data_IF_995755702756
#
_entry.id   IF_995755702756
#
_cell.length_a   1.000
_cell.length_b   1.000
_cell.length_c   1.000
_cell.angle_alpha   90.00
_cell.angle_beta   90.00
_cell.angle_gamma   90.00
#
_symmetry.space_group_name_H-M   'P 1'
#
loop_
_entity.id
_entity.type
_entity.pdbx_description
1 polymer ?
#
# COMPACT_ATOMS: atom_id res chain seq x y z
N UNK A 1 -6.09 -3.39 -3.06
CA UNK A 1 -5.20 -4.29 -3.85
C UNK A 1 -4.33 -3.61 -4.13
N UNK A 2 -3.56 -4.12 -4.75
CA UNK A 2 -2.30 -4.18 -5.06
C UNK A 2 -1.94 -4.37 -6.60
N UNK A 3 -1.20 -3.81 -7.36
CA UNK A 3 -0.33 -4.11 -9.06
C UNK A 3 0.27 -3.73 -9.04
N UNK A 4 1.02 -3.95 -10.08
CA UNK A 4 2.54 -4.05 -10.65
C UNK A 4 2.66 -2.11 -10.29
N UNK A 5 1.58 -1.25 -9.90
CA UNK A 5 1.79 -0.03 -9.55
C UNK A 5 3.24 0.12 -8.45
N UNK A 6 2.69 -0.98 -7.70
CA UNK A 6 3.59 -0.77 -6.43
C UNK A 6 4.36 -1.96 -5.80
N UNK A 7 3.54 -2.92 -5.24
CA UNK A 7 4.27 -4.20 -5.05
C UNK A 7 3.68 -5.86 -5.27
N UNK A 8 2.69 -5.16 -6.02
CA UNK A 8 1.65 -6.34 -6.52
C UNK A 8 2.42 -7.05 -7.65
N UNK A 9 2.06 -8.39 -7.91
CA UNK A 9 2.66 -8.85 -8.97
C UNK A 9 1.79 -8.86 -10.83
N UNK A 10 0.40 -8.54 -10.84
CA UNK A 10 -0.53 -8.54 -11.80
C UNK A 10 -0.15 -6.85 -12.46
N UNK A 11 -0.59 -6.78 -13.59
CA UNK A 11 -0.65 -5.72 -14.24
C UNK A 11 -2.04 -5.23 -13.47
N UNK A 12 -2.76 -3.93 -14.16
CA UNK A 12 -4.06 -3.64 -13.62
C UNK A 12 -4.83 -4.43 -14.64
N UNK A 13 -4.71 -4.21 -15.50
CA UNK A 13 -5.62 -5.26 -16.84
C UNK A 13 -5.55 -6.15 -16.31
N UNK A 14 -4.25 -6.86 -15.87
CA UNK A 14 -4.76 -8.37 -15.36
C UNK A 14 -5.21 -8.49 -14.17
N UNK A 15 -5.55 -7.75 -13.51
CA UNK A 15 -5.87 -7.66 -12.49
C UNK A 15 -7.68 -7.49 -12.26
N UNK A 16 -8.08 -6.95 -12.96
CA UNK A 16 -9.55 -6.72 -13.65
C UNK A 16 -9.63 -7.57 -14.37
N UNK A 17 -8.75 -8.30 -15.05
CA UNK A 17 -9.43 -9.34 -16.07
C UNK A 17 -10.20 -10.46 -14.65
N UNK A 18 -9.10 -11.24 -14.04
CA UNK A 18 -9.39 -11.91 -13.37
C UNK A 18 -10.34 -11.54 -12.01
N UNK A 19 -10.53 -10.20 -11.76
CA UNK A 19 -12.01 -10.04 -11.01
C UNK A 19 -13.19 -10.02 -11.40
N UNK A 20 -13.03 -9.61 -12.61
CA UNK A 20 -14.26 -9.89 -13.68
C UNK A 20 -14.63 -11.57 -14.15
N UNK A 21 -13.69 -12.00 -14.21
CA UNK A 21 -13.98 -13.41 -14.20
C UNK A 21 -14.66 -13.76 -12.68
N UNK A 22 -14.15 -13.60 -11.74
CA UNK A 22 -14.49 -14.06 -10.25
C UNK A 22 -15.38 -13.38 -10.19
N UNK A 23 -16.04 -12.09 -10.30
CA UNK A 23 -17.59 -11.96 -10.51
C UNK A 23 -17.87 -10.62 -9.43
N UNK A 24 -16.42 -10.09 -9.38
CA UNK A 24 -16.15 -9.24 -8.10
C UNK A 24 -17.11 -8.13 -8.08
N UNK A 25 -17.72 -7.36 -7.22
CA UNK A 25 -18.96 -6.57 -7.68
C UNK A 25 -18.35 -5.30 -7.57
N UNK A 26 -17.50 -4.86 -6.88
CA UNK A 26 -16.76 -3.50 -6.47
C UNK A 26 -15.47 -4.21 -5.76
N UNK A 27 -14.43 -3.33 -6.42
CA UNK A 27 -13.17 -3.13 -6.28
C UNK A 27 -12.61 -1.97 -5.61
N UNK A 28 -11.20 -1.86 -4.70
CA UNK A 28 -10.59 -0.63 -5.17
C UNK A 28 -8.96 -0.85 -4.92
N UNK A 29 -8.28 -0.45 -6.05
CA UNK A 29 -6.78 -0.53 -6.40
C UNK A 29 -6.22 0.55 -5.39
N UNK A 30 -5.13 -0.02 -4.74
CA UNK A 30 -4.60 0.75 -3.35
C UNK A 30 -3.10 0.90 -3.30
N UNK A 31 -2.55 0.85 -4.30
CA UNK A 31 -1.06 0.59 -4.20
C UNK A 31 -0.46 1.04 -3.24
N UNK A 32 1.00 1.33 -2.69
CA UNK A 32 1.84 1.90 -2.02
C UNK A 32 2.65 2.90 -2.09
N UNK A 33 2.82 3.69 -1.39
CA UNK A 33 3.39 5.07 -0.87
C UNK A 33 4.52 5.26 0.12
N UNK A 34 4.01 4.38 1.13
CA UNK A 34 5.00 3.89 2.51
C UNK A 34 5.71 5.14 3.16
N UNK A 35 4.98 4.90 4.87
CA UNK A 35 5.49 4.86 6.44
C UNK A 35 4.58 5.13 7.16
N UNK A 36 4.95 4.57 8.56
CA UNK A 36 4.59 4.50 10.10
C UNK A 36 3.02 4.01 10.03
N UNK A 37 2.13 4.03 8.94
CA UNK A 37 0.77 3.71 8.91
C UNK A 37 0.18 3.49 8.03
N UNK A 38 -0.36 2.60 7.32
CA UNK A 38 -0.82 2.23 6.15
C UNK A 38 -2.63 3.35 5.80
N UNK A 39 -2.29 3.97 4.89
CA UNK A 39 -3.86 4.68 4.91
C UNK A 39 -4.56 4.63 3.89
N UNK A 40 -5.86 4.37 3.80
CA UNK A 40 -6.95 3.61 2.37
C UNK A 40 -7.28 4.96 2.34
N UNK A 41 -7.14 5.65 1.04
CA UNK A 41 -7.66 6.99 0.56
C UNK A 41 -8.86 6.29 -0.21
N UNK A 42 -10.48 6.65 -0.37
CA UNK A 42 -11.35 6.60 -1.42
C UNK A 42 -12.07 7.77 -1.65
N UNK A 43 -12.95 7.48 -2.80
CA UNK A 43 -13.45 8.72 -2.62
C UNK A 43 -13.12 10.12 -3.74
N UNK A 44 -12.15 10.24 -3.89
CA UNK A 44 -11.83 11.41 -4.67
C UNK A 44 -11.43 11.12 -6.21
N UNK A 45 -11.51 12.28 -7.10
CA UNK A 45 -11.38 11.80 -8.45
C UNK A 45 -9.76 11.97 -8.94
N UNK A 46 -9.65 10.80 -8.98
CA UNK A 46 -8.19 10.50 -9.27
C UNK A 46 -7.31 11.30 -10.63
N UNK A 47 -7.93 12.69 -11.01
CA UNK A 47 -7.39 13.50 -11.91
C UNK A 47 -7.11 14.45 -11.41
N UNK A 48 -8.29 15.41 -10.50
CA UNK A 48 -8.66 16.42 -10.22
C UNK A 48 -8.40 16.68 -8.51
N UNK A 49 -7.72 16.52 -8.11
CA UNK A 49 -7.46 16.22 -6.16
C UNK A 49 -6.05 16.91 -5.98
N UNK A 50 -5.73 17.02 -4.47
CA UNK A 50 -4.70 17.16 -3.53
C UNK A 50 -3.96 16.53 -3.31
N UNK A 51 -3.94 14.91 -3.63
CA UNK A 51 -3.07 13.50 -3.40
C UNK A 51 -1.65 13.63 -4.53
N UNK A 52 -2.11 14.36 -6.02
CA UNK A 52 -1.63 14.34 -7.32
C UNK A 52 -0.01 14.92 -6.45
N UNK A 53 0.07 15.90 -5.98
CA UNK A 53 1.32 17.03 -5.68
C UNK A 53 2.24 15.98 -4.99
N UNK A 54 1.27 14.89 -3.65
CA UNK A 54 2.20 14.56 -2.95
C UNK A 54 2.11 13.42 -3.12
N UNK A 55 1.75 12.22 -4.17
CA UNK A 55 2.08 11.09 -4.98
C UNK A 55 3.37 11.41 -5.74
N UNK A 56 2.80 12.28 -6.82
CA UNK A 56 4.38 12.76 -7.19
C UNK A 56 5.27 13.30 -6.40
N UNK A 57 5.67 13.93 -5.49
CA UNK A 57 6.58 14.06 -4.60
C UNK A 57 7.35 12.89 -4.36
N UNK A 58 6.62 11.92 -3.86
CA UNK A 58 7.03 10.69 -2.96
C UNK A 58 7.43 9.56 -4.08
N UNK A 59 6.93 9.69 -5.48
CA UNK A 59 7.58 9.23 -6.34
C UNK A 59 9.06 9.72 -7.39
N UNK A 60 9.29 11.29 -6.65
CA UNK A 60 10.27 11.49 -7.57
C UNK A 60 11.58 10.82 -6.64
N UNK A 61 11.01 11.37 -5.05
CA UNK A 61 11.98 11.03 -3.81
C UNK A 61 12.68 9.80 -4.11
N UNK A 62 11.32 9.01 -4.43
CA UNK A 62 11.64 7.39 -4.03
C UNK A 62 12.62 6.96 -5.34
N UNK A 63 12.36 7.29 -6.42
CA UNK A 63 13.21 7.41 -7.89
C UNK A 63 14.58 8.01 -7.27
N UNK A 64 14.97 8.96 -6.85
CA UNK A 64 16.25 9.94 -6.60
C UNK A 64 17.02 8.82 -6.06
N UNK A 65 15.87 8.12 -4.70
CA UNK A 65 16.57 7.14 -3.70
C UNK A 65 17.45 6.18 -4.10
N UNK A 66 16.01 5.39 -5.28
CA UNK A 66 16.44 4.10 -6.22
C UNK A 66 17.92 4.26 -6.79
N UNK A 67 17.91 5.40 -7.74
CA UNK A 67 19.09 5.55 -8.17
C UNK A 67 20.57 6.16 -7.64
N UNK A 68 20.18 6.73 -6.43
CA UNK A 68 21.47 6.73 -5.21
C UNK A 68 21.90 5.56 -4.62
N UNK A 69 20.78 4.92 -4.55
CA UNK A 69 21.89 3.24 -3.96
C UNK A 69 22.23 2.81 -5.01
N UNK A 70 21.76 3.01 -6.46
CA UNK A 70 22.43 1.86 -7.07
C UNK A 70 23.80 2.39 -7.73
N UNK A 71 23.83 3.63 -8.06
CA UNK A 71 25.09 4.38 -7.96
C UNK A 71 26.74 4.47 -7.04
N UNK A 72 25.97 4.01 -5.51
CA UNK A 72 26.52 3.54 -4.05
C UNK A 72 27.15 2.09 -4.45
N UNK A 73 26.14 0.99 -4.82
CA UNK A 73 26.55 0.12 -5.24
C UNK A 73 27.15 0.06 -5.89
N UNK A 74 27.51 0.40 -7.17
CA UNK A 74 28.29 0.16 -8.17
C UNK A 74 29.51 0.71 -7.70
N UNK A 75 29.92 1.88 -6.89
CA UNK A 75 30.71 2.39 -6.21
C UNK A 75 31.38 1.02 -4.86
N UNK A 76 30.74 0.67 -4.75
CA UNK A 76 31.45 -0.54 -3.76
C UNK A 76 32.11 -1.96 -4.63
N UNK A 77 31.22 -1.58 -5.97
CA UNK A 77 31.73 -2.45 -7.08
C UNK A 77 31.27 -3.72 -7.33
N UNK A 78 29.49 -3.01 -7.10
CA UNK A 78 28.57 -4.42 -7.81
C UNK A 78 28.21 -3.99 -9.43
N UNK A 79 28.02 -4.93 -9.95
CA UNK A 79 28.43 -5.05 -11.80
C UNK A 79 26.76 -5.31 -12.16
N UNK A 80 26.45 -4.66 -12.57
CA UNK A 80 25.27 -4.92 -13.27
C UNK A 80 24.77 -4.93 -14.99
N UNK A 81 25.62 -6.22 -15.56
CA UNK A 81 25.62 -6.07 -17.16
C UNK A 81 24.41 -6.67 -17.33
N UNK A 82 23.49 -6.93 -17.06
CA UNK A 82 22.24 -7.94 -17.67
C UNK A 82 21.15 -7.24 -17.33
N UNK A 83 21.24 -5.49 -16.71
CA UNK A 83 20.61 -4.44 -16.43
C UNK A 83 19.36 -4.36 -17.23
N UNK A 84 19.14 -3.84 -18.54
CA UNK A 84 18.76 -3.82 -20.06
C UNK A 84 17.68 -4.71 -19.95
N UNK A 85 18.28 -5.92 -20.06
CA UNK A 85 17.41 -6.82 -20.31
C UNK A 85 16.09 -7.32 -18.94
N UNK A 86 16.86 -7.82 -17.65
CA UNK A 86 16.31 -7.68 -16.33
C UNK A 86 15.36 -6.51 -15.89
N UNK A 87 15.45 -5.29 -16.45
CA UNK A 87 14.28 -4.02 -16.66
C UNK A 87 13.51 -3.53 -18.08
N UNK A 88 13.67 -4.52 -18.76
CA UNK A 88 12.96 -4.62 -20.28
C UNK A 88 11.55 -3.78 -20.46
N UNK A 89 10.88 -4.28 -19.04
CA UNK A 89 9.25 -3.50 -18.94
C UNK A 89 10.00 -2.39 -18.34
N UNK A 90 10.64 -2.06 -17.56
CA UNK A 90 11.00 -0.54 -17.13
C UNK A 90 11.75 0.37 -18.53
N UNK A 91 11.74 -0.23 -19.44
CA UNK A 91 12.55 0.23 -20.95
C UNK A 91 14.18 0.35 -20.15
N UNK A 92 14.84 -0.88 -19.58
CA UNK A 92 16.08 -1.07 -19.13
C UNK A 92 16.51 0.20 -17.69
N UNK A 93 15.37 0.47 -17.65
CA UNK A 93 15.60 1.69 -16.43
C UNK A 93 15.44 1.33 -15.12
N UNK A 94 15.71 1.89 -13.54
CA UNK A 94 15.54 2.04 -12.57
C UNK A 94 13.54 2.86 -12.37
N UNK A 95 13.33 2.19 -11.38
CA UNK A 95 12.00 2.69 -11.02
C UNK A 95 11.59 2.57 -9.97
N UNK A 96 11.79 1.76 -9.06
CA UNK A 96 11.22 1.47 -7.62
C UNK A 96 12.57 0.72 -7.06
N UNK A 97 12.38 0.91 -5.80
CA UNK A 97 13.82 0.39 -4.66
C UNK A 97 13.92 -1.16 -5.32
N UNK A 98 13.11 -1.90 -5.31
CA UNK A 98 12.68 -3.48 -5.89
C UNK A 98 13.80 -4.10 -6.55
N UNK A 99 13.83 -2.70 -7.70
CA UNK A 99 14.65 -3.14 -9.15
C UNK A 99 16.12 -3.37 -8.73
N UNK A 100 16.60 -2.49 -7.72
CA UNK A 100 17.89 -2.62 -7.19
C UNK A 100 18.20 -3.89 -6.72
N UNK A 101 17.25 -4.30 -5.95
CA UNK A 101 16.92 -5.79 -5.08
C UNK A 101 16.90 -6.89 -5.75
N UNK A 102 16.23 -6.83 -7.55
CA UNK A 102 16.22 -7.25 -8.27
C UNK A 102 17.65 -7.51 -8.73
N UNK A 103 18.25 -6.75 -9.82
CA UNK A 103 19.56 -6.99 -9.91
C UNK A 103 20.34 -7.68 -9.18
N UNK A 104 20.74 -7.14 -7.95
CA UNK A 104 21.51 -8.00 -6.48
C UNK A 104 21.05 -9.30 -6.78
N UNK A 105 19.86 -9.79 -6.75
CA UNK A 105 19.43 -11.45 -6.81
C UNK A 105 19.83 -12.35 -8.01
N UNK A 106 19.83 -11.36 -9.37
CA UNK A 106 20.30 -11.88 -10.46
C UNK A 106 20.98 -12.11 -11.02
N UNK A 107 22.03 -11.16 -10.28
CA UNK A 107 23.64 -10.79 -10.56
C UNK A 107 24.58 -11.77 -9.36
N UNK A 108 23.97 -12.59 -8.47
CA UNK A 108 24.12 -13.49 -7.35
C UNK A 108 24.91 -13.03 -6.38
N UNK A 109 24.61 -11.62 -5.90
CA UNK A 109 25.12 -10.80 -4.85
C UNK A 109 24.24 -10.88 -3.91
N UNK A 110 23.26 -11.62 -4.18
CA UNK A 110 21.91 -11.74 -2.80
C UNK A 110 20.93 -13.27 -3.16
N UNK A 111 20.95 -13.81 -2.67
CA UNK A 111 20.31 -15.32 -2.37
C UNK A 111 18.79 -15.35 -2.25
N UNK A 112 18.45 -13.91 -1.82
CA UNK A 112 17.23 -13.31 -0.83
C UNK A 112 16.53 -12.07 -1.37
N UNK A 113 15.22 -11.52 -1.29
CA UNK A 113 14.71 -10.51 -1.35
C UNK A 113 15.44 -9.61 -0.06
N UNK A 114 15.14 -10.70 1.30
CA UNK A 114 15.74 -10.05 2.92
C UNK A 114 17.00 -9.89 2.75
N UNK A 115 18.05 -10.72 1.93
CA UNK A 115 19.25 -10.11 1.78
C UNK A 115 19.73 -8.40 1.18
N UNK A 116 18.91 -8.84 0.21
CA UNK A 116 18.81 -7.94 -1.21
C UNK A 116 18.38 -6.48 -0.58
N UNK A 117 17.31 -6.26 0.34
CA UNK A 117 16.76 -5.35 1.24
C UNK A 117 18.31 -4.51 1.98
N UNK A 118 19.01 -5.31 2.92
CA UNK A 118 19.58 -5.39 3.74
C UNK A 118 21.27 -4.65 2.86
N UNK A 119 21.12 -4.85 1.87
CA UNK A 119 22.88 -4.76 0.99
C UNK A 119 22.33 -3.04 0.86
N UNK A 120 20.67 -2.87 -0.21
CA UNK A 120 20.72 -1.69 -0.63
C UNK A 120 20.09 -0.46 1.06
N UNK A 121 19.77 -1.60 2.02
CA UNK A 121 19.76 -0.25 3.39
C UNK A 121 21.27 0.33 3.69
N UNK A 122 22.29 -0.97 3.47
CA UNK A 122 23.27 -0.66 3.58
C UNK A 122 24.65 0.92 2.54
N UNK A 123 23.56 0.44 1.38
CA UNK A 123 24.18 1.03 0.48
C UNK A 123 23.33 2.53 0.62
N UNK A 124 22.50 2.84 1.81
CA UNK A 124 21.82 4.08 2.20
C UNK A 124 20.39 3.96 1.26
N UNK A 125 19.83 3.23 1.41
CA UNK A 125 18.65 2.92 0.92
C UNK A 125 17.53 3.77 2.63
N UNK A 126 16.76 4.68 1.74
CA UNK A 126 15.71 5.22 3.14
C UNK A 126 14.66 4.93 2.32
N UNK A 127 13.15 4.76 3.10
CA UNK A 127 12.12 4.26 2.81
C UNK A 127 11.81 5.93 2.61
N UNK A 128 10.93 6.16 1.85
CA UNK A 128 10.51 7.42 1.18
C UNK A 128 8.87 7.73 1.25
N UNK A 129 8.54 8.42 1.80
CA UNK A 129 6.77 8.52 2.25
C UNK A 129 5.77 9.52 2.37
N UNK A 130 4.93 10.29 2.18
CA UNK A 130 3.84 11.52 2.86
C UNK A 130 3.74 10.87 3.92
N UNK A 131 3.49 12.10 4.60
CA UNK A 131 3.05 11.63 6.28
C UNK A 131 1.49 11.77 6.22
N UNK A 132 1.40 10.67 7.15
CA UNK A 132 -0.14 9.95 7.39
C UNK A 132 -0.82 11.94 7.75
N UNK A 133 -0.49 12.84 8.22
CA UNK A 133 -1.41 13.72 8.24
C UNK A 133 -1.95 14.61 6.80
N UNK A 134 -0.38 14.86 6.19
CA UNK A 134 -0.49 15.60 5.02
C UNK A 134 -1.89 14.61 4.19
N UNK A 135 -1.34 13.48 4.20
CA UNK A 135 -1.88 12.17 3.57
C UNK A 135 -3.69 12.92 3.55
N UNK A 136 -4.24 12.80 5.00
CA UNK A 136 -5.43 12.46 5.28
C UNK A 136 -5.89 14.14 5.05
N UNK A 137 -5.17 14.84 4.96
CA UNK A 137 -5.72 16.59 5.11
C UNK A 137 -5.80 16.83 3.24
N UNK A 138 -4.93 16.08 2.59
CA UNK A 138 -4.78 15.83 0.95
C UNK A 138 -6.28 15.36 0.12
N UNK A 139 -6.50 13.84 1.10
CA UNK A 139 -7.67 13.04 0.88
C UNK A 139 -9.26 14.00 1.19
N UNK A 140 -9.13 14.67 2.27
CA UNK A 140 -10.17 15.68 2.51
C UNK A 140 -11.09 17.01 2.02
N UNK A 141 -10.00 17.73 1.67
CA UNK A 141 -9.65 18.56 0.55
C UNK A 141 -10.24 17.90 -0.70
N UNK A 142 -9.82 16.71 -0.92
CA UNK A 142 -10.49 16.13 -2.45
C UNK A 142 -11.91 15.43 -2.28
N UNK A 143 -12.31 15.54 -1.04
CA UNK A 143 -13.78 15.07 -1.29
C UNK A 143 -13.60 14.17 -0.41
N UNK A 144 -12.54 13.18 -0.11
CA UNK A 144 -12.68 11.69 0.08
C UNK A 144 -12.75 11.28 1.32
N UNK A 145 -12.30 10.20 1.77
CA UNK A 145 -12.31 9.78 3.18
C UNK A 145 -11.04 8.90 3.07
N UNK A 146 -10.45 8.89 4.48
CA UNK A 146 -9.37 8.07 4.62
C UNK A 146 -9.88 6.71 6.30
N UNK A 147 -9.40 5.97 5.65
CA UNK A 147 -9.23 4.98 6.93
C UNK A 147 -7.90 4.05 6.98
N UNK A 148 -7.48 3.86 8.34
CA UNK A 148 -6.25 3.33 8.80
C UNK A 148 -6.44 1.40 7.97
N UNK A 149 -5.72 1.34 7.18
CA UNK A 149 -5.69 0.25 6.51
C UNK A 149 -4.91 -0.87 7.51
N UNK A 150 -5.16 -1.80 7.42
CA UNK A 150 -4.56 -3.44 8.10
C UNK A 150 -3.95 -2.78 10.00
N UNK A 151 -4.92 -2.32 10.64
CA UNK A 151 -4.73 -1.86 12.06
C UNK A 151 -4.56 -3.12 12.88
N UNK A 152 -4.65 -4.13 12.50
CA UNK A 152 -4.31 -5.24 13.37
C UNK A 152 -3.19 -6.03 13.38
N UNK A 153 -2.42 -5.59 12.44
CA UNK A 153 -0.87 -6.14 12.10
C UNK A 153 0.00 -5.98 13.12
N UNK A 154 0.75 -6.89 13.09
CA UNK A 154 1.78 -7.11 14.07
C UNK A 154 3.59 -7.62 13.84
N UNK A 155 3.37 -7.68 12.58
CA UNK A 155 4.59 -8.09 11.49
C UNK A 155 5.93 -6.58 12.02
N UNK A 156 7.02 -6.63 12.01
CA UNK A 156 7.89 -6.25 11.88
C UNK A 156 7.54 -5.33 10.65
N UNK A 157 7.68 -3.91 10.94
CA UNK A 157 7.30 -2.31 9.88
C UNK A 157 5.98 -1.80 9.98
N UNK A 158 4.98 -3.11 11.00
CA UNK A 158 3.48 -2.26 10.86
C UNK A 158 3.30 -1.86 12.54
N UNK A 159 2.79 -1.07 12.31
CA UNK A 159 2.26 -0.66 13.72
C UNK A 159 0.88 -1.56 14.18
N UNK A 160 0.75 -1.98 15.44
CA UNK A 160 -0.32 -2.34 16.29
C UNK A 160 -1.32 -1.51 16.62
N UNK A 161 -2.69 -1.02 16.06
CA UNK A 161 -3.34 -0.04 16.74
C UNK A 161 -4.63 -0.32 17.34
N UNK A 162 -4.04 -0.46 18.65
CA UNK A 162 -5.14 -1.07 19.46
C UNK A 162 -6.30 0.21 20.07
N UNK A 163 -7.42 -0.10 20.63
CA UNK A 163 -8.26 1.12 20.55
C UNK A 163 -7.59 2.35 21.59
N UNK A 164 -6.62 2.11 22.35
CA UNK A 164 -5.76 3.39 23.11
C UNK A 164 -4.89 4.22 21.83
N UNK A 165 -4.21 3.33 21.38
CA UNK A 165 -3.71 3.92 19.98
C UNK A 165 -4.76 4.67 19.10
N UNK A 166 -5.60 3.87 18.97
CA UNK A 166 -6.86 4.25 17.65
C UNK A 166 -7.07 5.54 18.30
N UNK A 167 -7.60 5.67 19.54
CA UNK A 167 -7.75 7.27 20.38
C UNK A 167 -7.01 7.95 20.21
N UNK A 168 -5.67 8.16 20.95
CA UNK A 168 -4.55 8.96 20.42
C UNK A 168 -4.60 9.44 19.42
N UNK A 169 -4.55 8.69 18.03
CA UNK A 169 -4.10 9.10 16.53
C UNK A 169 -5.85 9.81 15.95
N UNK A 170 -6.92 9.50 16.54
CA UNK A 170 -7.83 10.53 16.15
C UNK A 170 -8.10 11.72 16.83
N UNK A 171 -7.67 11.96 18.00
CA UNK A 171 -6.87 13.03 18.61
C UNK A 171 -6.65 14.33 18.01
N UNK A 172 -5.15 13.77 16.98
CA UNK A 172 -4.64 14.23 16.22
C UNK A 172 -4.71 14.54 14.95
N UNK A 173 -5.68 13.54 14.19
CA UNK A 173 -5.93 13.52 13.25
C UNK A 173 -7.38 12.97 12.29
N UNK A 174 -7.93 13.72 11.56
CA UNK A 174 -9.42 13.43 11.80
C UNK A 174 -9.40 11.95 11.01
N UNK A 175 -9.18 10.85 11.16
CA UNK A 175 -9.61 9.36 10.21
C UNK A 175 -10.97 9.21 10.33
N UNK A 176 -11.50 8.56 9.10
CA UNK A 176 -12.93 8.80 8.79
C UNK A 176 -13.10 7.28 9.08
N UNK A 177 -12.12 6.39 9.27
CA UNK A 177 -12.52 4.93 9.58
C UNK A 177 -11.23 4.07 9.97
N UNK A 178 -11.43 2.79 9.76
CA UNK A 178 -10.58 1.85 9.77
C UNK A 178 -10.66 0.27 8.84
N UNK A 179 -9.86 -0.10 8.32
CA UNK A 179 -10.30 -1.51 7.90
C UNK A 179 -10.47 -2.53 9.05
N UNK A 180 -11.65 -3.26 8.93
CA UNK A 180 -12.26 -3.90 10.27
C UNK A 180 -11.50 -6.20 9.62
N UNK A 181 -11.77 -5.52 8.42
CA UNK A 181 -11.72 -7.06 8.11
C UNK A 181 -10.50 -7.38 7.54
N UNK A 182 -9.98 -8.45 7.85
CA UNK A 182 -8.18 -8.48 6.95
C UNK A 182 -7.70 -9.47 7.29
N UNK A 183 -7.06 -10.10 6.14
CA UNK A 183 -6.41 -11.74 6.52
C UNK A 183 -5.70 -12.09 7.67
N UNK A 184 -5.39 -10.86 8.14
CA UNK A 184 -4.49 -11.12 9.30
C UNK A 184 -5.05 -10.49 10.18
N UNK A 185 -6.21 -10.25 10.62
CA UNK A 185 -7.10 -9.75 11.84
C UNK A 185 -7.80 -11.24 12.27
N UNK A 186 -7.29 -11.56 13.63
CA UNK A 186 -8.08 -13.17 14.32
C UNK A 186 -9.67 -12.41 14.26
N UNK A 187 -10.14 -13.28 14.82
CA UNK A 187 -11.80 -12.90 15.01
C UNK A 187 -12.15 -12.03 16.45
N UNK A 188 -10.69 -12.20 17.31
CA UNK A 188 -10.49 -11.24 18.21
C UNK A 188 -10.42 -9.86 17.89
N UNK A 189 -9.53 -9.64 16.96
CA UNK A 189 -9.62 -8.37 16.69
C UNK A 189 -10.24 -7.82 15.61
N UNK A 190 -11.16 -8.74 15.25
CA UNK A 190 -12.04 -8.41 14.38
C UNK A 190 -13.62 -7.75 14.89
N UNK A 191 -13.52 -8.40 16.25
CA UNK A 191 -14.86 -7.91 17.20
C UNK A 191 -14.33 -6.96 17.64
N UNK A 192 -13.01 -6.31 18.29
CA UNK A 192 -12.79 -5.31 19.15
C UNK A 192 -13.00 -4.78 17.98
N UNK A 193 -12.26 -4.18 16.54
CA UNK A 193 -12.36 -3.12 16.13
C UNK A 193 -13.99 -3.16 15.31
N UNK A 194 -15.09 -4.30 15.12
CA UNK A 194 -16.42 -3.97 14.89
C UNK A 194 -17.14 -3.21 16.14
N UNK A 195 -16.75 -3.20 17.37
CA UNK A 195 -17.32 -2.55 18.59
C UNK A 195 -16.39 -1.25 18.78
N UNK A 196 -15.54 -1.00 18.28
CA UNK A 196 -14.68 0.24 18.20
C UNK A 196 -15.14 1.07 17.26
N UNK A 197 -15.23 0.80 15.42
CA UNK A 197 -15.86 1.25 14.80
C UNK A 197 -17.46 1.98 14.92
N UNK A 198 -18.12 0.76 15.82
CA UNK A 198 -19.71 1.04 16.37
C UNK A 198 -19.89 2.39 17.03
N UNK A 199 -18.97 2.30 17.96
CA UNK A 199 -18.94 2.91 19.17
C UNK A 199 -18.55 4.11 19.09
N UNK A 200 -17.46 4.44 17.73
CA UNK A 200 -17.09 6.02 17.50
C UNK A 200 -18.08 6.73 15.80
N UNK A 201 -18.49 5.99 15.77
CA UNK A 201 -19.56 6.00 14.83
C UNK A 201 -18.38 6.45 13.18
N UNK A 202 -17.37 5.49 13.29
CA UNK A 202 -16.27 5.34 12.32
C UNK A 202 -16.92 4.07 11.32
N UNK A 203 -16.43 5.00 9.56
CA UNK A 203 -16.50 3.77 8.73
C UNK A 203 -15.57 2.56 8.28
N UNK A 204 -16.54 1.66 8.30
CA UNK A 204 -15.96 0.23 8.44
C UNK A 204 -15.64 -0.60 6.90
N UNK A 205 -13.82 -0.41 6.63
CA UNK A 205 -14.14 -1.19 4.88
C UNK A 205 -13.78 -3.18 5.71
N UNK A 206 -13.26 -3.56 4.29
CA UNK A 206 -13.08 -4.82 3.96
C UNK A 206 -11.83 -5.01 3.15
N UNK A 207 -10.91 -5.61 3.03
CA UNK A 207 -9.73 -5.72 2.05
C UNK A 207 -8.78 -7.07 2.41
N UNK A 208 -8.40 -7.88 1.38
CA UNK A 208 -8.09 -8.74 1.26
C UNK A 208 -6.04 -8.70 1.10
N UNK A 209 -5.57 -7.06 0.44
CA UNK A 209 -4.75 -7.05 0.96
C UNK A 209 -3.74 -8.00 -0.26
N UNK A 210 -4.54 -7.88 -1.48
CA UNK A 210 -3.80 -9.35 -2.25
C UNK A 210 -2.88 -8.42 -2.68
N UNK A 211 -1.52 -9.39 -3.40
CA UNK A 211 -0.52 -9.43 -3.87
C UNK A 211 -0.63 -9.81 -5.34
N UNK A 212 -1.72 -10.84 -5.38
CA UNK A 212 -1.68 -11.60 -6.51
C UNK A 212 -0.44 -12.70 -6.94
N UNK A 213 -0.31 -13.20 -5.67
CA UNK A 213 0.53 -14.99 -5.55
C UNK A 213 0.09 -15.50 -4.89
N UNK A 214 0.52 -16.31 -4.85
CA UNK A 214 -0.38 -17.81 -3.93
C UNK A 214 -0.23 -17.46 -2.16
N UNK A 215 -0.66 -17.98 -1.33
CA UNK A 215 -1.02 -17.34 -0.22
C UNK A 215 -1.88 -15.44 -0.29
N UNK A 216 -1.76 -15.20 -0.89
CA UNK A 216 -1.79 -13.06 -1.28
C UNK A 216 -3.53 -12.87 -2.29
N UNK A 217 -4.10 -14.38 -2.55
CA UNK A 217 -5.03 -14.01 -3.65
C UNK A 217 -6.24 -12.89 -3.14
N UNK A 218 -7.25 -12.57 -4.05
CA UNK A 218 -8.41 -11.89 -3.91
C UNK A 218 -9.24 -12.94 -2.83
N UNK A 219 -9.81 -11.80 -1.78
CA UNK A 219 -10.85 -12.51 -1.15
C UNK A 219 -12.16 -11.95 -1.18
N UNK A 220 -13.30 -12.18 -1.50
CA UNK A 220 -14.47 -12.00 -1.74
C UNK A 220 -15.08 -11.21 -0.18
N UNK A 221 -15.52 -10.52 0.21
CA UNK A 221 -16.26 -9.64 1.44
C UNK A 221 -17.75 -10.15 0.77
N UNK A 222 -18.62 -9.47 1.82
CA UNK A 222 -19.73 -8.99 1.23
C UNK A 222 -19.89 -7.44 1.25
N UNK A 223 -20.74 -7.19 0.25
CA UNK A 223 -20.50 -5.51 0.05
C UNK A 223 -21.05 -4.85 1.58
N UNK A 224 -22.57 -5.48 2.28
CA UNK A 224 -23.29 -4.60 3.23
C UNK A 224 -22.16 -4.45 4.65
N UNK A 225 -21.09 -5.27 4.65
CA UNK A 225 -20.43 -4.97 6.01
C UNK A 225 -20.30 -3.96 5.91
N UNK A 226 -19.19 -3.54 4.50
CA UNK A 226 -18.75 -1.98 4.14
C UNK A 226 -19.91 -0.80 4.16
N UNK A 227 -21.06 -1.35 4.34
CA UNK A 227 -22.67 -0.39 3.60
C UNK A 227 -22.35 1.16 3.91
N UNK A 228 -22.10 1.66 5.24
CA UNK A 228 -21.92 3.05 5.56
C UNK A 228 -20.99 3.55 4.44
N UNK A 229 -19.76 2.95 4.45
CA UNK A 229 -18.45 3.80 4.12
C UNK A 229 -19.19 3.42 2.24
N UNK A 230 -19.87 2.58 1.53
CA UNK A 230 -20.11 2.46 0.28
C UNK A 230 -21.21 3.49 0.40
N UNK A 231 -21.95 3.66 0.97
CA UNK A 231 -23.19 4.75 0.89
C UNK A 231 -22.53 5.97 1.21
N UNK A 232 -21.30 6.35 1.83
CA UNK A 232 -20.50 7.88 1.88
C UNK A 232 -20.12 7.71 0.91
N UNK A 233 -19.54 7.05 -0.64
CA UNK A 233 -18.71 7.17 -1.25
C UNK A 233 -20.02 7.15 -2.52
N UNK A 234 -21.24 6.81 -2.10
CA UNK A 234 -22.62 7.28 -3.42
C UNK A 234 -22.77 6.34 -4.04
N UNK A 235 -22.55 4.98 -3.46
CA UNK A 235 -22.23 3.60 -3.67
C UNK A 235 -23.83 2.89 -3.17
N UNK A 236 -25.02 2.41 -3.68
CA UNK A 236 -25.76 1.85 -2.80
C UNK A 236 -25.66 0.47 -3.40
N UNK A 237 -25.85 -0.68 -2.37
CA UNK A 237 -25.24 -1.59 -1.93
C UNK A 237 -26.81 -2.01 -2.15
N UNK A 238 -27.31 -3.07 -3.84
CA UNK A 238 -28.75 -3.90 -3.17
C UNK A 238 -28.63 -5.21 -3.02
#
# INVERSE_FOLDING_TARGET
MHTTYSDGRWPAQQLIDYLTNEKFALVAVTDHDRNMGHVLCYGFDPVKNYLSQLTERVVQQQLENTYAVNEELRRQGYTFARQEALLANNGGQLRRPSDNIMLLREHGYAQSWHEGLKLIEKAGFRSIAAGMGETVEAVHRSGGVCLIAHPGRRESGFTFYDPPLLDQLRADLPIDGIEVYHPYHSQEITSTYQEYVKRHNLLLSTGSDSHSHSGRMPIKYRAEISGNLLERLGIKVR
#
